data_IF_369486497160
#
_entry.id   IF_369486497160
#
_cell.length_a   1.000
_cell.length_b   1.000
_cell.length_c   1.000
_cell.angle_alpha   90.00
_cell.angle_beta   90.00
_cell.angle_gamma   90.00
#
_symmetry.space_group_name_H-M   'P 1'
#
loop_
_entity.id
_entity.type
_entity.pdbx_description
1 polymer ?
#
# COMPACT_ATOMS: atom_id res chain seq x y z
N UNK A 1 6.58 -19.28 9.71
CA UNK A 1 8.19 -18.49 10.60
C UNK A 1 8.83 -18.13 9.49
N UNK A 2 8.63 -18.26 7.78
CA UNK A 2 9.61 -17.60 6.62
C UNK A 2 8.99 -16.28 6.25
N UNK A 3 8.41 -15.75 6.63
CA UNK A 3 7.45 -14.19 5.66
C UNK A 3 8.33 -13.44 6.49
N UNK A 4 8.30 -13.90 7.97
CA UNK A 4 8.76 -12.78 9.36
C UNK A 4 10.16 -12.39 9.17
N UNK A 5 10.94 -13.25 8.15
CA UNK A 5 12.25 -13.03 8.56
C UNK A 5 12.99 -12.28 7.17
N UNK A 6 12.22 -11.90 6.08
CA UNK A 6 12.59 -11.95 4.70
C UNK A 6 12.10 -10.03 5.06
N UNK A 7 10.40 -9.67 5.43
CA UNK A 7 10.38 -8.94 5.68
C UNK A 7 11.40 -7.65 6.79
N UNK A 8 12.04 -8.21 8.06
CA UNK A 8 13.09 -7.73 9.11
C UNK A 8 14.13 -7.30 7.88
N UNK A 9 14.48 -8.20 6.85
CA UNK A 9 15.43 -8.08 6.24
C UNK A 9 15.97 -7.11 5.57
N UNK A 10 14.59 -6.90 4.61
CA UNK A 10 14.19 -5.82 3.57
C UNK A 10 14.56 -4.18 4.52
N UNK A 11 14.07 -4.25 5.53
CA UNK A 11 13.97 -2.75 6.56
C UNK A 11 14.73 -2.16 6.37
N UNK A 12 15.86 -2.28 6.52
CA UNK A 12 17.22 -1.27 6.84
C UNK A 12 17.65 -0.56 4.94
N UNK A 13 17.24 -1.53 4.35
CA UNK A 13 17.92 -1.07 2.63
C UNK A 13 16.42 -0.15 2.48
N UNK A 14 14.98 0.20 2.66
CA UNK A 14 14.26 1.10 2.23
C UNK A 14 14.67 2.59 3.30
N UNK A 15 15.26 2.28 4.38
CA UNK A 15 15.32 2.90 5.37
C UNK A 15 16.27 4.40 5.65
N UNK A 16 16.96 4.82 4.26
CA UNK A 16 18.04 5.77 4.23
C UNK A 16 17.81 6.26 2.95
N UNK A 17 16.95 5.92 2.00
CA UNK A 17 17.31 7.32 0.62
C UNK A 17 15.89 7.55 0.64
N UNK A 18 15.91 9.15 0.10
CA UNK A 18 15.06 9.98 -0.02
C UNK A 18 14.30 9.39 -1.48
N UNK A 19 13.08 9.80 -1.27
CA UNK A 19 11.59 8.85 -1.63
C UNK A 19 12.05 8.54 -2.84
N UNK A 20 12.30 7.04 -2.63
CA UNK A 20 12.17 6.02 -4.08
C UNK A 20 11.18 5.21 -3.65
N UNK A 21 10.11 5.64 -4.62
CA UNK A 21 8.76 4.79 -5.43
C UNK A 21 9.27 3.49 -5.30
N UNK A 22 9.10 2.68 -4.74
CA UNK A 22 9.16 1.50 -4.95
C UNK A 22 7.95 0.61 -5.52
N UNK A 23 7.63 1.34 -7.05
CA UNK A 23 7.11 0.71 -7.44
C UNK A 23 7.60 -0.15 -8.37
N UNK A 24 7.02 -1.38 -8.78
CA UNK A 24 7.11 -1.83 -10.20
C UNK A 24 6.86 -0.86 -11.44
N UNK A 25 7.83 -0.63 -12.45
CA UNK A 25 8.26 0.16 -13.74
C UNK A 25 6.75 0.54 -13.94
N UNK A 26 5.82 1.12 -13.39
CA UNK A 26 4.63 1.06 -14.13
C UNK A 26 4.70 2.68 -14.65
N UNK A 27 5.51 3.17 -15.96
CA UNK A 27 5.60 4.41 -16.23
C UNK A 27 3.64 5.25 -16.24
N UNK A 28 3.67 6.36 -15.78
CA UNK A 28 2.45 6.98 -16.35
C UNK A 28 1.99 7.20 -17.16
N UNK A 29 0.54 5.80 -17.93
CA UNK A 29 0.66 6.23 -18.98
C UNK A 29 0.12 7.31 -19.07
N UNK A 30 0.52 8.43 -20.08
CA UNK A 30 0.06 9.54 -20.46
C UNK A 30 -1.00 9.25 -21.54
N UNK A 31 -2.20 9.37 -21.15
CA UNK A 31 -3.34 9.71 -22.01
C UNK A 31 -3.28 11.06 -22.89
N UNK A 32 -2.88 10.71 -24.28
CA UNK A 32 -2.46 11.55 -25.08
C UNK A 32 -3.89 12.43 -26.01
N UNK A 33 -3.69 13.94 -25.48
CA UNK A 33 -4.50 14.37 -25.96
C UNK A 33 -6.18 14.95 -25.59
N UNK A 34 -6.35 16.49 -24.66
CA UNK A 34 -6.42 17.41 -25.06
C UNK A 34 -5.95 18.32 -24.68
N UNK A 35 -5.26 19.42 -24.73
CA UNK A 35 -5.28 20.94 -24.20
C UNK A 35 -6.12 21.63 -23.20
N UNK A 36 -7.04 20.98 -22.81
CA UNK A 36 -8.09 21.30 -21.56
C UNK A 36 -8.08 20.73 -20.54
N UNK A 37 -7.49 19.70 -20.43
CA UNK A 37 -7.28 19.28 -19.36
C UNK A 37 -5.71 18.96 -18.12
N UNK A 38 -4.73 19.80 -18.62
CA UNK A 38 -3.75 20.45 -17.48
C UNK A 38 -4.60 21.32 -17.08
N UNK A 39 -5.08 22.17 -16.82
CA UNK A 39 -5.68 23.07 -15.72
C UNK A 39 -6.68 22.15 -14.91
N UNK A 40 -7.26 21.46 -15.45
CA UNK A 40 -8.13 20.89 -14.74
C UNK A 40 -7.49 19.77 -13.80
N UNK A 41 -6.48 18.74 -14.47
CA UNK A 41 -5.53 17.99 -13.68
C UNK A 41 -5.00 19.17 -12.57
N UNK A 42 -4.21 20.43 -12.69
CA UNK A 42 -3.31 20.89 -12.73
C UNK A 42 -4.14 21.38 -10.38
N UNK A 43 -5.39 22.03 -10.65
CA UNK A 43 -6.18 22.37 -9.63
C UNK A 43 -6.61 21.02 -8.88
N UNK A 44 -6.69 20.02 -9.24
CA UNK A 44 -7.19 18.84 -8.63
C UNK A 44 -5.71 18.63 -7.58
N UNK A 45 -4.52 18.57 -8.30
CA UNK A 45 -3.44 17.84 -7.45
C UNK A 45 -2.92 19.13 -6.42
N UNK A 46 -3.16 20.20 -6.40
CA UNK A 46 -3.59 21.44 -5.52
C UNK A 46 -4.76 21.12 -4.38
N UNK A 47 -5.77 21.00 -4.53
CA UNK A 47 -6.53 20.90 -4.43
C UNK A 47 -6.78 19.77 -3.51
N UNK A 48 -6.20 18.74 -3.57
CA UNK A 48 -5.81 16.85 -3.02
C UNK A 48 -4.44 17.66 -2.09
N UNK A 49 -3.66 18.66 -2.76
CA UNK A 49 -2.56 18.79 -1.46
C UNK A 49 -3.27 19.86 -0.38
N UNK A 50 -3.66 20.57 -0.51
CA UNK A 50 -4.27 21.29 0.15
C UNK A 50 -5.20 21.17 1.34
N UNK A 51 -6.38 20.18 1.07
CA UNK A 51 -6.85 19.13 2.07
C UNK A 51 -6.03 17.75 2.76
N UNK A 52 -5.07 17.46 1.67
CA UNK A 52 -3.78 16.72 2.90
C UNK A 52 -3.19 17.75 3.85
N UNK A 53 -2.80 18.74 3.39
CA UNK A 53 -2.25 19.67 4.62
C UNK A 53 -3.25 20.26 5.72
N UNK A 54 -4.17 20.05 5.18
CA UNK A 54 -5.60 20.09 5.92
C UNK A 54 -5.59 19.47 7.42
N UNK A 55 -5.43 17.69 6.73
CA UNK A 55 -5.65 16.75 7.65
C UNK A 55 -4.40 16.69 8.14
N UNK A 56 -3.25 16.82 7.55
CA UNK A 56 -2.18 15.87 8.13
C UNK A 56 -1.52 16.59 9.77
N UNK A 57 -2.16 17.61 10.11
CA UNK A 57 -2.07 17.63 12.08
C UNK A 57 -2.87 16.50 12.77
N UNK A 58 -3.95 16.46 12.03
CA UNK A 58 -4.93 15.15 13.14
C UNK A 58 -4.53 13.92 12.62
N UNK A 59 -3.97 13.50 11.46
CA UNK A 59 -3.07 12.19 11.32
C UNK A 59 -2.45 11.68 12.21
N UNK A 60 -1.42 12.49 12.81
CA UNK A 60 -0.26 12.62 13.97
C UNK A 60 0.99 11.60 13.21
N UNK A 61 0.76 11.28 11.72
CA UNK A 61 1.91 9.92 11.50
C UNK A 61 1.16 8.70 11.80
N UNK A 62 -0.30 8.40 11.92
CA UNK A 62 -0.61 7.23 11.90
C UNK A 62 -1.29 6.74 10.45
N UNK A 63 -1.29 5.48 10.15
CA UNK A 63 -1.28 4.86 8.98
C UNK A 63 -2.80 4.87 8.27
N UNK A 64 -2.93 4.78 7.46
CA UNK A 64 -4.01 4.77 6.94
C UNK A 64 -4.42 3.35 5.79
N UNK A 65 -5.01 2.97 6.10
CA UNK A 65 -5.29 1.37 5.30
C UNK A 65 -6.77 1.98 4.81
N UNK A 66 -6.27 1.83 2.92
CA UNK A 66 -7.65 1.54 2.17
C UNK A 66 -8.23 -0.24 2.25
N UNK A 67 -9.45 -0.47 2.41
CA UNK A 67 -9.69 -1.76 2.71
C UNK A 67 -10.71 -1.92 1.58
N UNK A 68 -10.96 -3.22 0.93
CA UNK A 68 -11.90 -3.60 -0.16
C UNK A 68 -11.53 -4.31 -1.67
N UNK A 69 -11.75 -4.34 -2.27
CA UNK A 69 -11.92 -5.26 -3.42
C UNK A 69 -10.38 -4.47 -4.48
N UNK A 70 -9.49 -5.21 -4.70
CA UNK A 70 -8.43 -4.89 -5.55
C UNK A 70 -8.82 -4.68 -6.76
N UNK A 71 -8.64 -3.29 -6.82
CA UNK A 71 -9.36 -2.70 -8.13
C UNK A 71 -7.91 -1.73 -8.29
N UNK A 72 -7.92 -1.32 -9.37
CA UNK A 72 -6.61 -0.19 -9.81
C UNK A 72 -7.24 1.43 -9.71
N UNK A 73 -8.32 1.63 -9.33
CA UNK A 73 -8.94 2.86 -8.19
C UNK A 73 -8.25 3.52 -7.28
N UNK A 74 -8.30 1.91 -6.55
CA UNK A 74 -7.39 1.99 -4.89
C UNK A 74 -6.50 2.02 -4.90
N UNK A 75 -5.73 1.50 -5.85
CA UNK A 75 -4.70 1.53 -5.38
C UNK A 75 -3.83 3.00 -5.79
N UNK A 76 -4.51 3.29 -6.91
CA UNK A 76 -4.15 4.69 -7.67
C UNK A 76 -4.47 6.12 -6.71
N UNK A 77 -5.70 5.93 -6.57
CA UNK A 77 -5.87 6.57 -5.04
C UNK A 77 -5.28 6.60 -4.17
N UNK A 78 -5.14 5.80 -3.56
CA UNK A 78 -3.91 5.46 -2.07
C UNK A 78 -2.44 6.09 -2.90
N UNK A 79 -1.93 5.75 -4.00
CA UNK A 79 -0.57 6.73 -4.32
C UNK A 79 -0.52 7.54 -4.48
N UNK A 80 -2.02 8.50 -4.91
CA UNK A 80 -1.68 9.78 -4.68
C UNK A 80 -2.28 10.76 -3.64
N UNK A 81 -2.57 9.65 -2.74
CA UNK A 81 -3.07 10.12 -1.42
C UNK A 81 -1.52 10.35 -0.44
N UNK A 82 -1.03 8.90 -0.90
CA UNK A 82 0.79 9.21 -0.44
C UNK A 82 1.83 9.96 -0.62
N UNK A 83 1.42 10.65 -1.71
CA UNK A 83 1.95 11.64 -2.57
C UNK A 83 1.64 13.11 -2.06
N UNK A 84 -0.02 13.16 -1.89
CA UNK A 84 -0.47 14.48 -1.20
C UNK A 84 0.10 14.43 0.11
N UNK A 85 -0.23 13.54 0.58
CA UNK A 85 0.29 13.89 2.39
C UNK A 85 2.06 13.30 3.03
N UNK A 86 2.69 12.77 1.65
CA UNK A 86 4.00 12.66 2.07
C UNK A 86 4.46 11.53 2.95
N UNK A 87 3.67 10.89 2.90
CA UNK A 87 3.45 9.36 3.50
C UNK A 87 3.72 8.53 2.73
N UNK A 88 4.57 6.98 3.01
CA UNK A 88 5.02 6.03 2.28
C UNK A 88 3.59 5.09 1.43
N UNK A 89 3.54 4.39 0.52
CA UNK A 89 3.03 3.68 -0.25
C UNK A 89 2.93 2.15 -0.29
N UNK A 90 2.40 1.32 0.79
CA UNK A 90 2.40 0.27 0.09
C UNK A 90 1.36 -0.65 -0.04
N UNK A 91 1.01 -2.04 -1.11
CA UNK A 91 0.01 -2.94 -1.38
C UNK A 91 0.46 -4.38 -0.08
N UNK A 92 -0.65 -4.46 0.84
CA UNK A 92 -0.40 -5.71 1.37
C UNK A 92 -0.36 -6.85 0.91
N UNK A 93 -0.62 -6.92 -0.56
CA UNK A 93 -0.59 -8.20 -1.76
C UNK A 93 0.66 -8.44 -2.25
N UNK A 94 1.05 -7.36 -2.50
CA UNK A 94 2.47 -7.41 -3.30
C UNK A 94 3.49 -7.66 -2.19
N UNK A 95 3.34 -7.19 -0.85
CA UNK A 95 4.15 -7.38 0.32
C UNK A 95 4.26 -9.00 0.71
N UNK A 96 3.17 -9.57 0.56
CA UNK A 96 3.16 -11.09 0.88
C UNK A 96 3.55 -11.81 -0.20
N UNK A 97 3.17 -11.24 -1.44
CA UNK A 97 3.52 -11.82 -2.36
C UNK A 97 5.37 -12.25 -2.56
N UNK A 98 5.75 -11.06 -2.55
CA UNK A 98 7.29 -11.17 -2.23
C UNK A 98 7.93 -11.95 -1.33
N UNK A 99 7.20 -11.87 0.02
CA UNK A 99 7.81 -12.71 0.75
C UNK A 99 7.58 -14.37 0.71
N UNK A 100 6.82 -14.61 0.10
CA UNK A 100 6.80 -15.69 -0.35
C UNK A 100 7.16 -16.15 -1.74
N UNK A 101 7.90 -15.16 -2.72
CA UNK A 101 8.91 -15.31 -3.65
C UNK A 101 8.16 -15.21 -5.15
N UNK A 102 7.13 -14.62 -5.40
CA UNK A 102 6.50 -14.48 -6.41
C UNK A 102 4.91 -14.70 -6.13
N UNK A 103 3.88 -14.74 -7.56
CA UNK A 103 2.94 -14.43 -7.54
C UNK A 103 2.62 -16.05 -7.75
N UNK A 104 3.55 -16.90 -8.66
CA UNK A 104 3.53 -18.79 -9.19
C UNK A 104 3.64 -19.18 -7.59
N UNK A 105 4.73 -18.76 -6.90
CA UNK A 105 4.76 -19.50 -5.37
C UNK A 105 3.20 -19.42 -4.33
N UNK A 106 2.87 -17.79 -4.47
CA UNK A 106 2.18 -17.92 -3.49
C UNK A 106 0.76 -18.74 -4.42
N UNK A 107 0.36 -18.31 -5.46
CA UNK A 107 -0.88 -19.42 -6.11
C UNK A 107 -0.45 -21.24 -5.58
N UNK A 108 0.86 -21.81 -5.68
CA UNK A 108 0.74 -23.03 -4.87
C UNK A 108 0.65 -23.09 -3.43
N UNK A 109 1.03 -21.86 -2.83
CA UNK A 109 0.70 -21.90 -1.82
C UNK A 109 -0.05 -22.22 -1.44
N UNK A 110 -1.04 -20.79 -1.72
CA UNK A 110 -2.54 -21.18 -1.76
C UNK A 110 -3.50 -22.12 -1.76
N UNK A 111 -3.23 -23.13 -2.40
CA UNK A 111 -3.89 -24.41 -2.79
C UNK A 111 -3.11 -25.26 -2.00
N UNK A 112 -2.00 -25.23 -1.32
CA UNK A 112 -1.34 -26.24 0.14
C UNK A 112 -1.98 -25.71 1.24
N UNK A 113 -1.88 -24.28 1.37
CA UNK A 113 -2.08 -24.12 3.08
C UNK A 113 -2.71 -22.41 2.90
N UNK A 114 -4.10 -22.73 2.20
CA UNK A 114 -4.54 -21.55 2.81
C UNK A 114 -4.71 -20.74 3.97
N UNK A 115 -4.89 -21.57 5.05
CA UNK A 115 -4.70 -21.23 6.54
C UNK A 115 -3.34 -20.47 6.91
N UNK A 116 -2.31 -20.93 6.29
CA UNK A 116 -0.75 -19.88 6.21
C UNK A 116 -0.60 -19.06 5.38
N UNK A 117 -0.93 -18.88 4.79
CA UNK A 117 -1.87 -17.78 3.62
C UNK A 117 -2.26 -16.53 4.41
N UNK A 118 -3.36 -17.10 4.73
CA UNK A 118 -4.29 -16.25 6.28
C UNK A 118 -3.59 -15.17 6.85
N UNK A 119 -2.87 -16.35 7.59
CA UNK A 119 -1.85 -15.93 8.84
C UNK A 119 -0.59 -14.81 8.24
N UNK A 120 0.09 -15.18 7.26
CA UNK A 120 1.08 -14.21 6.58
C UNK A 120 0.49 -12.94 6.01
N UNK A 121 -0.94 -12.29 5.53
CA UNK A 121 -1.94 -11.53 4.75
C UNK A 121 -1.63 -10.60 7.13
N UNK A 122 -2.35 -11.56 7.95
CA UNK A 122 -2.38 -10.76 9.23
C UNK A 122 -0.97 -10.59 9.58
N UNK A 123 0.17 -11.30 9.46
CA UNK A 123 1.59 -10.68 10.14
C UNK A 123 1.52 -9.42 9.41
N UNK A 124 1.76 -9.54 8.08
CA UNK A 124 2.13 -8.50 7.23
C UNK A 124 1.37 -7.19 7.67
N UNK A 125 0.25 -7.03 7.72
CA UNK A 125 -0.71 -6.44 8.42
C UNK A 125 -0.27 -5.65 9.82
N UNK A 126 -0.22 -6.57 10.82
CA UNK A 126 0.66 -6.36 11.80
C UNK A 126 1.82 -5.27 11.65
N UNK A 127 2.60 -5.70 10.84
CA UNK A 127 3.84 -5.09 10.41
C UNK A 127 3.61 -3.36 10.19
N UNK A 128 2.79 -3.50 9.09
CA UNK A 128 2.15 -2.03 8.85
C UNK A 128 2.15 -1.27 9.27
N UNK A 129 1.01 -1.93 10.64
CA UNK A 129 0.01 -1.49 11.24
C UNK A 129 1.07 -0.29 12.48
N UNK A 130 2.39 -1.02 12.77
CA UNK A 130 3.15 -0.61 13.73
C UNK A 130 4.05 0.45 13.23
N UNK A 131 4.20 0.93 11.50
CA UNK A 131 4.90 1.70 11.31
C UNK A 131 4.37 2.92 11.02
N UNK A 132 4.77 3.90 11.29
CA UNK A 132 4.19 5.35 11.16
C UNK A 132 4.02 5.92 9.61
N UNK A 133 2.85 6.95 9.44
CA UNK A 133 2.93 7.36 7.93
C UNK A 133 2.77 6.09 6.39
N UNK A 134 2.43 5.87 6.71
CA UNK A 134 1.70 5.17 5.60
C UNK A 134 0.53 5.10 5.23
N UNK A 135 0.23 4.95 3.81
CA UNK A 135 -1.26 4.56 3.22
C UNK A 135 -0.97 3.36 2.68
N UNK A 136 -1.73 2.16 2.97
CA UNK A 136 -1.61 1.03 2.81
C UNK A 136 -2.86 0.62 2.14
N UNK A 137 -2.72 -0.14 0.60
CA UNK A 137 -3.91 -1.04 -0.08
C UNK A 137 -4.05 -2.51 0.87
N UNK A 138 -5.12 -2.84 1.52
CA UNK A 138 -5.20 -3.87 2.01
C UNK A 138 -6.41 -4.62 1.27
N UNK A 139 -5.95 -5.61 0.73
CA UNK A 139 -6.77 -6.35 -0.19
C UNK A 139 -8.25 -6.99 0.42
N UNK A 140 -8.65 -7.69 -0.68
CA UNK A 140 -9.98 -8.14 0.16
C UNK A 140 -9.58 -9.48 0.98
N UNK A 141 -8.45 -10.15 1.15
CA UNK A 141 -8.16 -10.81 2.59
C UNK A 141 -7.98 -9.87 3.89
N UNK A 142 -7.83 -8.97 3.65
CA UNK A 142 -7.67 -7.95 5.10
C UNK A 142 -9.01 -7.93 5.66
N UNK A 143 -10.44 -8.40 5.09
CA UNK A 143 -11.39 -8.26 5.48
C UNK A 143 -11.89 -10.13 5.91
N UNK A 144 -11.25 -10.92 5.39
CA UNK A 144 -12.15 -12.19 5.76
C UNK A 144 -11.49 -12.81 6.94
N UNK A 145 -10.33 -12.46 7.77
CA UNK A 145 -10.17 -12.51 9.32
C UNK A 145 -10.28 -11.30 10.12
N UNK A 146 -11.39 -11.92 11.04
CA UNK A 146 -11.99 -10.94 11.77
C UNK A 146 -10.46 -10.33 12.54
N UNK A 147 -9.31 -11.00 12.56
CA UNK A 147 -8.27 -10.57 13.08
C UNK A 147 -7.32 -9.66 12.68
N UNK A 148 -8.02 -9.11 11.45
CA UNK A 148 -6.94 -8.38 10.36
C UNK A 148 -7.70 -6.44 10.68
N UNK A 149 -9.08 -6.97 11.09
CA UNK A 149 -10.02 -5.67 11.79
C UNK A 149 -9.23 -5.07 12.66
N UNK A 150 -9.01 -5.59 13.87
CA UNK A 150 -8.17 -5.25 14.76
C UNK A 150 -6.53 -4.66 14.82
N UNK A 151 -5.55 -5.64 13.94
CA UNK A 151 -4.61 -4.80 13.28
C UNK A 151 -4.68 -3.64 12.71
N UNK A 152 -5.89 -3.01 12.12
CA UNK A 152 -6.07 -1.79 10.87
C UNK A 152 -6.43 -0.90 11.91
N UNK A 153 -6.86 -1.28 13.32
CA UNK A 153 -7.19 -0.12 14.20
C UNK A 153 -6.25 0.22 14.87
#
# INVERSE_FOLDING_TARGET
MKVVQLAQQLWPLVGHSRPTTICHHLKPRALANNNHDSITQFDLSLTLKRKAAEISPDLKGTCLFLVGINSSIKSNSAQLLAEALRYYYFDSDSVVEEALGGKDAVRSFIKTDLKGFRDSETEVLKQLSSMGRLVVCAGNGAVQCAANLYECC
#
